data_IF_348333614411
#
_entry.id   IF_348333614411
#
_cell.length_a   1.000
_cell.length_b   1.000
_cell.length_c   1.000
_cell.angle_alpha   90.00
_cell.angle_beta   90.00
_cell.angle_gamma   90.00
#
_symmetry.space_group_name_H-M   'P 1'
#
loop_
_entity.id
_entity.type
_entity.pdbx_description
1 polymer ?
#
# COMPACT_ATOMS: atom_id res chain seq x y z
N UNK A 1 -8.08 9.90 15.36
CA UNK A 1 -7.26 9.77 15.87
C UNK A 1 -5.94 9.39 14.36
N UNK A 2 -5.39 9.73 14.42
CA UNK A 2 -3.94 9.70 13.38
C UNK A 2 -3.42 8.41 13.76
N UNK A 3 -3.48 7.54 13.21
CA UNK A 3 -2.58 6.60 13.35
C UNK A 3 -1.26 6.37 12.55
N UNK A 4 0.22 6.70 12.58
CA UNK A 4 0.94 6.67 11.97
C UNK A 4 1.65 5.61 11.45
N UNK A 5 1.80 5.62 10.00
CA UNK A 5 2.80 4.07 9.83
C UNK A 5 4.18 4.27 9.40
N UNK A 6 5.32 3.88 10.03
CA UNK A 6 6.62 3.67 9.42
C UNK A 6 7.16 4.02 8.07
N UNK A 7 7.73 5.35 7.81
CA UNK A 7 8.38 5.66 6.44
C UNK A 7 9.44 5.64 6.19
N UNK A 8 10.41 4.61 5.74
CA UNK A 8 12.26 4.86 6.04
C UNK A 8 12.45 5.20 4.36
N UNK A 9 12.49 6.65 4.18
CA UNK A 9 12.92 6.84 2.18
C UNK A 9 14.10 6.66 2.53
N UNK A 10 15.21 6.38 3.52
CA UNK A 10 16.80 6.14 2.84
C UNK A 10 16.72 4.77 2.79
N UNK A 11 15.50 3.89 3.51
CA UNK A 11 15.80 2.32 3.26
C UNK A 11 14.65 1.86 1.94
N UNK A 12 14.13 2.88 1.66
CA UNK A 12 12.84 2.98 0.68
C UNK A 12 11.60 1.95 1.03
N UNK A 13 11.42 1.99 2.34
CA UNK A 13 10.43 1.03 3.43
C UNK A 13 8.91 1.48 3.29
N UNK A 14 7.93 1.21 3.60
CA UNK A 14 6.83 1.44 4.00
C UNK A 14 6.22 0.20 4.98
N UNK A 15 6.16 0.25 6.41
CA UNK A 15 6.36 -0.96 7.05
C UNK A 15 6.99 -1.95 7.12
N UNK A 16 7.85 -1.26 6.55
CA UNK A 16 9.01 -2.88 6.33
C UNK A 16 9.02 -3.24 4.39
N UNK A 17 7.91 -3.07 3.83
CA UNK A 17 7.56 -3.51 2.69
C UNK A 17 9.00 -2.55 1.95
N UNK A 18 9.55 -3.28 1.04
CA UNK A 18 10.56 -2.63 -0.16
C UNK A 18 10.07 -1.97 -1.14
N UNK A 19 10.60 -0.80 -1.68
CA UNK A 19 10.81 -0.36 -2.81
C UNK A 19 11.88 0.09 -4.03
N UNK A 20 11.48 -0.29 -5.37
CA UNK A 20 12.41 -0.24 -5.93
C UNK A 20 13.40 1.55 -5.90
N UNK A 21 12.18 2.13 -5.75
CA UNK A 21 12.83 3.36 -5.96
C UNK A 21 11.70 4.83 -5.10
N UNK A 22 12.07 5.93 -4.82
CA UNK A 22 11.79 6.97 -3.96
C UNK A 22 9.99 7.17 -4.72
N UNK A 23 10.30 7.35 -6.08
CA UNK A 23 8.68 7.74 -6.74
C UNK A 23 7.79 6.83 -6.47
N UNK A 24 8.27 5.63 -6.39
CA UNK A 24 6.90 4.38 -6.37
C UNK A 24 6.80 4.38 -4.55
N UNK A 25 7.41 4.78 -4.02
CA UNK A 25 7.22 4.51 -2.52
C UNK A 25 6.28 5.97 -1.75
N UNK A 26 6.52 7.22 -2.58
CA UNK A 26 5.61 8.66 -2.30
C UNK A 26 4.55 8.44 -3.21
N UNK A 27 4.34 7.59 -4.02
CA UNK A 27 3.24 7.56 -4.62
C UNK A 27 2.40 6.76 -4.01
N UNK A 28 2.41 5.47 -3.56
CA UNK A 28 2.07 4.48 -2.66
C UNK A 28 1.65 5.06 -1.56
N UNK A 29 2.51 5.97 -0.35
CA UNK A 29 2.57 6.32 0.49
C UNK A 29 0.98 7.24 0.49
N UNK A 30 0.96 8.09 -0.52
CA UNK A 30 -0.04 8.86 -0.85
C UNK A 30 -1.20 8.29 -1.01
N UNK A 31 -1.35 7.58 -2.12
CA UNK A 31 -2.73 6.67 -1.93
C UNK A 31 -2.95 5.92 -0.51
N UNK A 32 -2.08 5.19 -0.08
CA UNK A 32 -2.41 4.98 1.50
C UNK A 32 -2.61 6.02 2.47
N UNK A 33 -1.75 7.24 2.48
CA UNK A 33 -2.35 8.11 3.61
C UNK A 33 -3.98 8.88 3.13
N UNK A 34 -4.47 8.98 1.76
CA UNK A 34 -5.89 9.25 1.52
C UNK A 34 -6.85 8.24 2.33
N UNK A 35 -6.49 7.01 1.62
CA UNK A 35 -7.90 5.77 2.49
C UNK A 35 -7.75 5.67 4.13
N UNK A 36 -6.33 6.19 4.31
CA UNK A 36 -6.12 6.57 6.25
C UNK A 36 -7.14 7.55 6.83
N UNK A 37 -7.28 8.37 5.81
CA UNK A 37 -7.90 9.33 6.70
C UNK A 37 -9.96 9.15 6.53
N UNK A 38 -9.89 8.31 5.62
CA UNK A 38 -11.03 7.25 6.01
C UNK A 38 -11.29 5.98 6.81
N UNK A 39 -10.01 5.77 7.66
CA UNK A 39 -10.11 5.18 8.42
C UNK A 39 -9.67 3.36 8.10
N UNK A 40 -8.81 3.66 6.89
CA UNK A 40 -8.49 2.43 6.00
C UNK A 40 -6.80 2.31 6.77
N UNK A 41 -6.71 0.71 7.71
CA UNK A 41 -5.85 0.74 8.53
C UNK A 41 -4.92 -0.17 7.50
N UNK A 42 -3.63 -0.10 7.34
CA UNK A 42 -2.75 -0.25 6.47
C UNK A 42 -2.29 -1.93 7.01
N UNK A 43 -1.89 -3.15 6.32
CA UNK A 43 -1.21 -3.96 6.82
C UNK A 43 0.36 -4.44 5.89
N UNK A 44 1.20 -4.95 5.84
CA UNK A 44 2.39 -5.19 5.12
C UNK A 44 1.89 -5.81 3.73
N UNK A 45 0.72 -6.88 4.07
CA UNK A 45 0.05 -7.29 2.74
C UNK A 45 -0.78 -6.49 1.99
N UNK A 46 -1.51 -5.54 2.21
CA UNK A 46 -2.27 -4.39 1.78
C UNK A 46 -1.31 -3.57 1.12
N UNK A 47 -0.08 -2.74 1.40
CA UNK A 47 0.83 -2.32 1.11
C UNK A 47 1.81 -2.91 -0.32
N UNK A 48 1.81 -4.27 -0.35
CA UNK A 48 2.88 -4.75 -1.15
C UNK A 48 1.68 -4.53 -2.42
N UNK A 49 0.29 -5.19 -2.22
CA UNK A 49 -0.92 -5.32 -2.99
C UNK A 49 -0.93 -4.03 -3.81
N UNK A 50 -0.76 -2.91 -3.26
CA UNK A 50 -1.02 -1.27 -3.71
C UNK A 50 -0.10 -0.88 -4.14
N UNK A 51 0.60 -1.28 -4.11
CA UNK A 51 2.88 -1.05 -4.64
C UNK A 51 2.37 -1.69 -6.24
N UNK A 52 2.26 -3.74 -6.23
CA UNK A 52 2.28 -3.79 -7.02
C UNK A 52 1.40 -3.20 -8.27
N UNK A 53 0.16 -2.67 -7.90
CA UNK A 53 -1.07 -2.16 -8.67
C UNK A 53 -0.47 -1.01 -9.51
N UNK A 54 0.89 -0.43 -8.45
CA UNK A 54 0.76 1.41 -8.76
C UNK A 54 1.85 0.94 -9.75
N UNK A 55 2.87 -0.14 -9.45
CA UNK A 55 3.77 -0.17 -10.80
C UNK A 55 3.38 -0.97 -11.75
N UNK A 56 2.30 -1.48 -12.44
CA UNK A 56 1.86 -2.19 -13.19
C UNK A 56 1.68 -3.75 -12.92
N UNK A 57 2.22 -4.23 -12.01
CA UNK A 57 2.70 -5.47 -12.21
C UNK A 57 1.28 -6.19 -11.48
N UNK A 58 0.48 -5.65 -11.18
CA UNK A 58 -1.23 -6.75 -11.14
C UNK A 58 -1.98 -5.23 -11.83
N UNK A 59 -2.82 -6.44 -12.01
CA UNK A 59 -4.35 -5.82 -12.87
C UNK A 59 -5.27 -4.97 -11.60
N UNK A 60 -6.02 -4.25 -12.22
CA UNK A 60 -7.18 -4.16 -11.80
C UNK A 60 -8.23 -4.96 -11.56
N UNK A 61 -8.00 -6.04 -11.76
CA UNK A 61 -9.29 -7.43 -11.90
C UNK A 61 -8.26 -8.53 -10.64
N UNK A 62 -7.14 -8.42 -10.73
CA UNK A 62 -6.08 -8.50 -9.87
C UNK A 62 -6.35 -8.05 -8.25
N UNK A 63 -6.22 -6.72 -8.57
CA UNK A 63 -6.54 -5.98 -7.33
C UNK A 63 -7.90 -5.96 -6.85
N UNK A 64 -9.20 -6.21 -7.63
CA UNK A 64 -10.58 -6.47 -6.89
C UNK A 64 -10.44 -7.74 -6.27
N UNK A 65 -9.54 -9.02 -7.27
CA UNK A 65 -9.82 -10.31 -6.42
C UNK A 65 -9.28 -10.63 -5.06
N UNK A 66 -8.24 -9.62 -5.19
CA UNK A 66 -7.02 -9.57 -3.87
C UNK A 66 -7.67 -9.21 -2.68
N UNK A 67 -8.73 -8.12 -2.93
CA UNK A 67 -9.39 -7.43 -1.75
C UNK A 67 -10.65 -8.11 -1.80
N UNK A 68 -10.90 -8.81 -2.37
CA UNK A 68 -12.66 -9.64 -2.22
C UNK A 68 -12.25 -10.45 -1.77
N UNK A 69 -10.70 -11.36 -1.68
CA UNK A 69 -10.80 -12.86 -0.48
C UNK A 69 -10.55 -12.10 0.95
N UNK A 70 -10.00 -11.15 1.08
CA UNK A 70 -10.17 -10.46 2.75
C UNK A 70 -12.07 -10.15 3.17
N UNK A 71 -12.91 -9.95 2.25
CA UNK A 71 -14.16 -9.43 2.57
C UNK A 71 -15.26 -10.36 3.03
N UNK A 72 -14.92 -11.87 2.47
CA UNK A 72 -15.53 -12.85 3.06
C UNK A 72 -15.39 -13.60 4.03
N UNK A 73 -14.31 -13.71 4.86
CA UNK A 73 -14.01 -13.89 6.45
C UNK A 73 -13.98 -13.06 7.14
#
# INVERSE_FOLDING_TARGET
MYNSIEIDRKKLTIMGVKFSDLKTLENTASAIGSNMFEGFRPTQRSIEIIRDYIIGKISLDDLIIYTKKKTYV
#
